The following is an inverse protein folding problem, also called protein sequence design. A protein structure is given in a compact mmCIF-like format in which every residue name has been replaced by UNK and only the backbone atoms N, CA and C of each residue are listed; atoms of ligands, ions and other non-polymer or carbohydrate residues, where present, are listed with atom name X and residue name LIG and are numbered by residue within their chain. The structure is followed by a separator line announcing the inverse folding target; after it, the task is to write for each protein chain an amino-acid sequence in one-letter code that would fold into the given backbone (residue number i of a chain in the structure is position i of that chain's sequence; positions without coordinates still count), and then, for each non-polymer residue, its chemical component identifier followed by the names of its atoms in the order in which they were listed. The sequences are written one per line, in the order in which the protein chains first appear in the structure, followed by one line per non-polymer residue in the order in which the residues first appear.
data_IF_091275389785
#
_entry.id   IF_091275389785
#
_cell.length_a   1.000
_cell.length_b   1.000
_cell.length_c   1.000
_cell.angle_alpha   90.00
_cell.angle_beta   90.00
_cell.angle_gamma   90.00
#
_symmetry.space_group_name_H-M   'P 1'
#
loop_
_entity.id
_entity.type
_entity.pdbx_description
1 polymer ?
#
# COMPACT_ATOMS: atom_id res chain seq x y z
N UNK A 1 15.13 7.61 2.88
CA UNK A 1 15.22 6.69 2.13
C UNK A 1 14.09 6.36 1.09
N UNK A 2 14.03 6.20 -0.35
CA UNK A 2 13.37 6.51 -1.85
C UNK A 2 12.98 4.95 -2.18
N UNK A 3 12.07 4.72 -2.48
CA UNK A 3 11.78 3.17 -3.01
C UNK A 3 10.67 3.18 -4.33
N UNK A 4 11.01 2.55 -5.04
CA UNK A 4 10.00 2.67 -5.97
C UNK A 4 9.40 1.25 -6.68
N UNK A 5 8.22 1.26 -6.96
CA UNK A 5 7.39 -0.13 -7.53
C UNK A 5 7.11 0.14 -8.79
N UNK A 6 8.52 -1.23 -9.61
CA UNK A 6 8.93 -0.78 -11.18
C UNK A 6 8.09 -2.16 -11.47
N UNK A 7 7.56 -3.33 -10.51
CA UNK A 7 7.45 -4.85 -11.31
C UNK A 7 6.02 -5.01 -10.49
N UNK A 8 5.26 -5.79 -11.21
CA UNK A 8 4.12 -6.69 -11.20
C UNK A 8 4.56 -7.74 -9.84
N UNK A 9 3.95 -8.59 -9.14
CA UNK A 9 3.65 -9.23 -8.05
C UNK A 9 5.04 -10.36 -8.62
N UNK A 10 5.14 -10.86 -9.61
CA UNK A 10 5.68 -11.73 -10.43
C UNK A 10 6.42 -11.58 -11.02
N UNK A 11 7.24 -10.12 -10.68
CA UNK A 11 8.24 -9.71 -11.73
C UNK A 11 8.85 -8.91 -12.57
N UNK A 12 7.48 -9.58 -12.89
CA UNK A 12 7.12 -8.51 -14.70
C UNK A 12 7.52 -7.01 -14.83
N UNK A 13 7.84 -6.05 -15.43
CA UNK A 13 8.00 -5.00 -15.13
C UNK A 13 6.08 -4.19 -15.50
N UNK A 14 5.85 -3.09 -14.88
CA UNK A 14 5.00 -2.40 -14.95
C UNK A 14 4.72 -1.58 -16.40
N UNK A 15 3.64 -1.31 -16.84
CA UNK A 15 3.79 -0.26 -18.17
C UNK A 15 3.15 0.92 -18.23
N UNK A 16 3.46 1.29 -16.86
CA UNK A 16 2.32 2.99 -16.22
C UNK A 16 3.83 3.65 -15.54
N UNK A 17 3.28 5.20 -15.14
CA UNK A 17 4.31 5.80 -14.15
C UNK A 17 4.46 5.07 -12.51
N UNK A 18 5.63 4.59 -11.93
CA UNK A 18 5.91 4.01 -11.08
C UNK A 18 5.01 4.36 -9.70
N UNK A 19 4.87 3.77 -8.53
CA UNK A 19 5.04 4.38 -7.36
C UNK A 19 5.86 4.74 -6.98
N UNK A 20 6.29 5.65 -6.03
CA UNK A 20 7.49 5.95 -5.37
C UNK A 20 6.57 6.29 -3.76
N UNK A 21 7.85 5.82 -2.59
CA UNK A 21 7.42 6.02 -1.80
C UNK A 21 8.67 6.46 -0.74
N UNK A 22 8.72 7.65 -0.08
CA UNK A 22 9.88 8.16 0.92
C UNK A 22 9.46 7.84 2.43
N UNK A 23 10.58 7.27 3.40
CA UNK A 23 10.40 7.07 4.09
C UNK A 23 11.58 8.00 4.52
N UNK A 24 10.99 8.43 5.91
CA UNK A 24 12.17 8.91 6.95
C UNK A 24 11.36 8.81 8.11
N UNK A 25 13.07 9.27 9.48
CA UNK A 25 12.07 9.27 10.75
C UNK A 25 12.06 10.55 11.11
N UNK A 26 10.77 10.66 11.84
CA UNK A 26 10.22 11.82 12.11
C UNK A 26 10.06 11.78 14.09
N UNK A 27 9.97 13.00 14.72
CA UNK A 27 10.23 12.58 16.86
C UNK A 27 8.57 11.93 16.80
N UNK A 28 7.65 11.67 15.94
CA UNK A 28 6.69 10.63 16.71
C UNK A 28 6.53 9.10 16.11
N UNK A 29 7.38 8.99 14.88
CA UNK A 29 7.62 7.43 14.04
C UNK A 29 8.35 7.92 12.68
N UNK A 30 7.37 6.69 12.09
CA UNK A 30 8.15 6.70 10.80
C UNK A 30 7.29 7.83 9.89
N UNK A 31 8.12 8.77 9.24
CA UNK A 31 6.73 9.55 7.96
C UNK A 31 6.94 8.45 6.57
N UNK A 32 6.07 8.14 5.98
CA UNK A 32 5.74 7.69 5.02
C UNK A 32 5.10 8.49 4.10
N UNK A 33 5.84 9.41 2.77
CA UNK A 33 5.06 10.19 1.71
C UNK A 33 5.16 8.96 0.39
N UNK A 34 4.19 8.75 0.23
CA UNK A 34 3.81 7.76 -1.16
C UNK A 34 3.50 9.06 -2.55
N UNK A 35 3.48 8.48 -3.69
CA UNK A 35 3.24 9.39 -4.86
C UNK A 35 3.17 8.07 -5.99
N UNK A 36 2.26 8.30 -6.34
CA UNK A 36 1.34 7.33 -7.36
C UNK A 36 0.52 7.60 -8.60
N UNK A 37 0.32 6.98 -9.54
CA UNK A 37 -0.98 6.97 -10.73
C UNK A 37 -2.08 6.95 -9.89
N UNK A 38 -3.35 7.85 -9.98
CA UNK A 38 -4.48 8.01 -9.61
C UNK A 38 -5.41 7.22 -11.07
N UNK A 39 -5.86 6.15 -11.10
CA UNK A 39 -6.03 5.49 -11.85
C UNK A 39 -8.20 5.60 -12.03
N UNK A 40 -8.45 6.01 -11.36
CA UNK A 40 -9.84 6.18 -10.47
C UNK A 40 -10.58 4.67 -11.17
N UNK A 41 -10.11 3.58 -10.93
CA UNK A 41 -10.90 2.27 -10.90
C UNK A 41 -10.84 0.52 -10.43
N UNK A 42 -11.73 0.76 -9.57
CA UNK A 42 -13.02 1.18 -9.27
C UNK A 42 -13.54 2.74 -8.33
N UNK A 43 -14.04 3.58 -8.33
CA UNK A 43 -14.18 4.20 -7.35
C UNK A 43 -14.50 4.32 -6.55
N UNK A 44 -13.63 5.15 -5.26
CA UNK A 44 -13.83 4.82 -4.33
C UNK A 44 -15.80 5.00 -3.56
N UNK A 45 -16.27 4.00 -2.44
CA UNK A 45 -17.43 4.22 -1.82
C UNK A 45 -16.96 5.26 -1.29
N UNK A 46 -18.42 6.13 -1.01
CA UNK A 46 -18.68 7.35 0.14
C UNK A 46 -18.38 7.09 1.38
N UNK A 47 -17.70 7.90 1.89
CA UNK A 47 -17.05 7.88 3.41
C UNK A 47 -16.74 8.62 3.73
N UNK A 48 -16.57 8.67 5.59
CA UNK A 48 -16.11 9.96 6.19
C UNK A 48 -14.68 9.85 5.82
N UNK A 49 -14.03 11.25 5.75
CA UNK A 49 -12.51 11.33 5.41
C UNK A 49 -11.72 11.13 6.71
N UNK A 50 -10.64 10.32 6.89
CA UNK A 50 -9.70 10.18 8.11
C UNK A 50 -9.74 8.73 8.89
N UNK A 51 -11.30 8.32 8.58
CA UNK A 51 -11.32 7.32 9.08
C UNK A 51 -11.32 5.83 9.22
N UNK A 52 -10.76 4.81 9.50
CA UNK A 52 -10.13 3.25 9.13
C UNK A 52 -11.51 3.01 8.59
N UNK A 53 -11.60 2.24 7.37
CA UNK A 53 -12.36 1.62 6.44
C UNK A 53 -11.94 0.20 6.09
N UNK A 54 -12.89 -1.13 6.69
CA UNK A 54 -12.62 -2.76 6.12
C UNK A 54 -12.29 -2.29 4.07
N UNK A 55 -12.07 -3.33 3.38
CA UNK A 55 -12.05 -3.99 2.30
C UNK A 55 -11.53 -2.56 1.39
N UNK A 56 -10.87 -1.95 1.84
CA UNK A 56 -9.82 -1.21 0.85
C UNK A 56 -9.10 -1.67 -0.18
N UNK A 57 -8.87 -3.19 -0.09
CA UNK A 57 -7.91 -3.18 -1.42
C UNK A 57 -9.37 -3.25 -2.06
N UNK A 58 -10.19 -3.55 -2.17
CA UNK A 58 -11.95 -3.57 -3.42
C UNK A 58 -11.89 -2.38 -3.93
N UNK A 59 -11.19 -1.27 -3.83
CA UNK A 59 -11.59 -0.28 -4.44
C UNK A 59 -10.02 0.79 -4.68
N UNK A 60 -10.27 1.67 -5.45
CA UNK A 60 -9.36 2.98 -5.47
C UNK A 60 -9.74 3.87 -4.56
N UNK A 61 -9.27 3.91 -3.04
CA UNK A 61 -9.92 4.56 -2.19
C UNK A 61 -9.09 5.52 -1.90
N UNK A 62 -9.63 7.09 -2.38
CA UNK A 62 -8.84 7.75 -2.11
C UNK A 62 -9.63 9.04 -1.40
N UNK A 63 -10.31 9.05 -0.43
CA UNK A 63 -11.00 9.79 0.54
C UNK A 63 -10.06 9.87 1.71
N UNK A 64 -9.15 9.68 2.60
CA UNK A 64 -8.03 9.91 3.65
C UNK A 64 -8.18 8.69 3.97
N UNK A 65 -9.33 7.48 3.89
CA UNK A 65 -8.92 6.38 4.68
C UNK A 65 -7.46 5.39 4.78
N UNK A 66 -7.47 4.55 6.01
CA UNK A 66 -6.02 4.00 6.00
C UNK A 66 -7.00 2.54 7.11
N UNK A 67 -5.54 1.43 6.91
CA UNK A 67 -6.28 0.58 7.70
C UNK A 67 -4.55 -0.24 8.13
N UNK A 68 -4.38 -0.36 9.38
CA UNK A 68 -3.24 -0.49 10.14
C UNK A 68 -3.23 -1.87 11.09
N UNK A 69 -3.01 -3.11 10.71
CA UNK A 69 -3.21 -4.50 11.22
C UNK A 69 -1.96 -4.48 11.77
N UNK A 70 -2.05 -4.84 13.10
CA UNK A 70 -0.55 -5.66 13.70
C UNK A 70 -1.02 -7.52 13.40
N UNK A 71 -0.18 -8.24 12.49
CA UNK A 71 -0.29 -9.13 13.23
C UNK A 71 0.71 -10.02 14.07
N UNK A 72 0.10 -11.59 14.31
CA UNK A 72 0.75 -12.54 15.00
C UNK A 72 0.27 -13.40 14.15
N UNK A 73 2.04 -13.85 13.57
CA UNK A 73 1.74 -15.05 13.00
C UNK A 73 1.56 -14.59 11.19
N UNK A 74 1.35 -15.43 10.42
CA UNK A 74 0.81 -15.26 9.25
C UNK A 74 -0.63 -15.26 8.93
N UNK A 75 -1.52 -14.35 8.32
CA UNK A 75 -2.90 -13.94 8.26
C UNK A 75 -3.52 -14.07 9.84
N UNK A 76 -3.06 -14.11 11.09
CA UNK A 76 -3.46 -14.14 12.05
C UNK A 76 -3.41 -12.21 12.82
N UNK A 77 -4.52 -11.54 12.99
CA UNK A 77 -5.06 -10.35 13.39
C UNK A 77 -5.01 -10.11 14.99
N UNK A 78 -3.37 -9.85 15.36
CA UNK A 78 -3.83 -9.33 16.47
C UNK A 78 -4.22 -8.01 17.20
N UNK A 79 -4.34 -6.79 16.25
CA UNK A 79 -4.63 -5.36 16.64
C UNK A 79 -5.68 -4.85 15.09
N UNK A 80 -6.30 -4.47 14.81
CA UNK A 80 -6.94 -3.82 13.72
C UNK A 80 -7.10 -2.39 14.17
N UNK A 81 -7.40 -1.68 12.89
CA UNK A 81 -7.88 -0.26 12.76
C UNK A 81 -7.32 0.49 13.64
N UNK A 82 -5.69 0.29 13.93
CA UNK A 82 -5.03 1.12 14.39
C UNK A 82 -5.13 2.83 14.13
N UNK A 83 -5.35 3.61 15.01
CA UNK A 83 -5.18 5.05 14.31
C UNK A 83 -3.54 5.37 13.96
N UNK A 84 -3.64 5.92 12.86
CA UNK A 84 -2.70 6.81 12.10
C UNK A 84 -2.91 8.52 11.76
N UNK A 85 -1.85 9.04 11.88
CA UNK A 85 -1.92 10.52 11.05
C UNK A 85 -1.49 10.12 9.72
N UNK A 86 -3.08 10.45 8.80
CA UNK A 86 -3.01 10.19 7.66
C UNK A 86 -3.66 11.05 6.38
N UNK A 87 -3.23 11.87 5.53
CA UNK A 87 -2.99 13.01 4.67
C UNK A 87 -3.23 12.11 3.11
N UNK A 88 -4.45 12.46 2.60
CA UNK A 88 -4.43 12.04 0.78
C UNK A 88 -4.87 13.53 0.00
N UNK A 89 -4.27 13.59 -0.96
CA UNK A 89 -4.46 14.06 -1.99
C UNK A 89 -4.25 13.62 -3.40
N UNK A 90 -5.45 14.28 -4.54
CA UNK A 90 -5.09 13.75 -5.76
C UNK A 90 -4.96 15.45 -6.78
N UNK A 91 -4.09 15.77 -7.42
CA UNK A 91 -3.77 16.30 -8.10
C UNK A 91 -3.21 15.76 -9.95
N UNK A 92 -4.46 16.17 -11.06
CA UNK A 92 -3.91 15.84 -12.41
C UNK A 92 -3.12 14.44 -12.34
N UNK A 93 -4.22 13.35 -12.18
CA UNK A 93 -4.04 11.94 -11.76
C UNK A 93 -3.21 11.91 -11.31
N UNK A 94 -2.44 12.28 -10.72
CA UNK A 94 -1.38 11.66 -9.66
C UNK A 94 -1.73 11.45 -7.94
N UNK A 95 -1.69 10.69 -6.95
CA UNK A 95 -2.49 10.64 -5.54
C UNK A 95 -1.13 10.93 -5.12
N UNK A 96 -1.03 11.93 -4.03
CA UNK A 96 -0.10 11.71 -2.72
C UNK A 96 -0.87 11.40 -1.47
N UNK A 97 0.12 10.36 -0.59
CA UNK A 97 -0.57 10.41 0.77
C UNK A 97 0.76 10.96 1.58
N UNK A 98 0.34 10.75 2.89
CA UNK A 98 1.67 11.15 3.60
C UNK A 98 0.72 10.27 5.15
N UNK A 99 1.30 9.40 5.32
CA UNK A 99 1.40 9.26 6.55
C UNK A 99 2.45 8.75 7.82
N UNK A 100 2.12 9.19 9.11
CA UNK A 100 3.09 8.90 10.12
C UNK A 100 2.59 7.85 10.91
N UNK A 101 3.77 6.65 10.62
CA UNK A 101 3.32 5.38 11.23
C UNK A 101 4.13 5.54 12.91
N UNK A 102 3.60 5.34 13.99
CA UNK A 102 4.22 5.47 15.44
C UNK A 102 4.98 4.43 15.86
N UNK A 103 6.29 4.82 16.23
CA UNK A 103 7.45 3.77 16.50
C UNK A 103 6.77 2.64 17.43
N UNK A 104 6.07 2.83 18.10
CA UNK A 104 5.33 2.04 18.76
C UNK A 104 4.81 0.73 18.17
N UNK A 105 4.19 0.82 16.99
CA UNK A 105 3.83 0.14 15.89
C UNK A 105 4.89 -0.83 15.13
N UNK A 106 5.95 -0.68 15.37
CA UNK A 106 7.27 -1.30 14.81
C UNK A 106 7.67 -2.38 15.62
N UNK A 107 7.93 -3.74 15.15
CA UNK A 107 8.45 -4.92 16.21
C UNK A 107 10.03 -3.97 16.80
N UNK A 108 10.78 -4.68 17.79
CA UNK A 108 11.83 -4.02 18.05
C UNK A 108 12.82 -4.56 17.00
N UNK A 109 13.51 -3.96 16.33
CA UNK A 109 15.14 -4.04 15.52
C UNK A 109 14.51 -4.33 14.26
N UNK A 110 13.25 -3.89 13.65
CA UNK A 110 12.68 -4.55 12.22
C UNK A 110 13.49 -3.81 11.43
N UNK A 111 13.73 -4.40 10.41
CA UNK A 111 14.88 -3.88 9.27
C UNK A 111 14.48 -4.20 7.86
N UNK A 112 12.95 -4.78 7.85
CA UNK A 112 12.80 -5.44 6.28
C UNK A 112 10.77 -5.18 6.02
N UNK A 113 10.87 -4.35 5.04
CA UNK A 113 9.66 -3.86 4.65
C UNK A 113 9.42 -4.48 3.31
N UNK A 114 8.03 -4.31 3.11
CA UNK A 114 7.46 -4.72 1.59
C UNK A 114 6.64 -3.44 1.36
N UNK A 115 6.41 -3.25 0.38
CA UNK A 115 5.21 -2.15 -0.10
C UNK A 115 4.18 -3.02 -1.98
N UNK A 116 2.82 -2.64 -1.54
CA UNK A 116 2.49 -2.77 -2.71
C UNK A 116 1.30 -2.09 -3.38
N UNK A 117 1.44 -2.48 -4.74
CA UNK A 117 0.41 -1.31 -5.22
C UNK A 117 -0.55 -2.02 -5.75
N UNK A 118 -1.67 -1.68 -5.72
CA UNK A 118 -2.96 -2.67 -5.98
C UNK A 118 -3.78 -1.42 -7.12
N UNK A 119 -4.46 -1.48 -8.01
CA UNK A 119 -5.18 -0.66 -8.88
C UNK A 119 -5.90 -1.71 -10.15
N UNK A 120 -7.56 -0.55 -10.31
CA UNK A 120 -8.11 -1.74 -11.52
C UNK A 120 -9.17 -2.55 -11.24
N UNK A 121 -9.85 -2.66 -12.13
CA UNK A 121 -11.19 -3.74 -11.51
C UNK A 121 -11.23 -5.29 -12.35
N UNK A 122 -11.64 -6.03 -11.81
CA UNK A 122 -11.74 -7.31 -11.96
C UNK A 122 -10.70 -8.16 -13.03
N UNK A 123 -10.89 -8.69 -14.16
CA UNK A 123 -9.96 -9.01 -14.51
C UNK A 123 -8.66 -8.20 -15.08
N UNK A 124 -8.89 -6.66 -15.27
CA UNK A 124 -7.69 -5.37 -15.35
C UNK A 124 -7.15 -5.26 -14.10
N UNK A 125 -7.08 -5.87 -12.75
CA UNK A 125 -6.84 -5.84 -11.40
C UNK A 125 -5.45 -6.25 -11.65
N UNK A 126 -4.38 -5.29 -11.35
CA UNK A 126 -3.01 -5.42 -11.37
C UNK A 126 -2.45 -5.41 -9.77
N UNK A 127 -1.31 -6.11 -9.72
CA UNK A 127 -0.82 -6.40 -8.39
C UNK A 127 0.89 -6.42 -8.30
N UNK A 128 1.06 -5.41 -8.08
CA UNK A 128 2.54 -4.82 -8.36
C UNK A 128 3.32 -4.77 -6.48
N UNK A 129 4.62 -4.89 -6.21
CA UNK A 129 5.18 -5.35 -5.53
C UNK A 129 6.59 -4.40 -5.33
N UNK A 130 7.21 -3.77 -4.11
CA UNK A 130 8.63 -3.51 -4.00
C UNK A 130 9.13 -4.50 -4.33
N UNK A 131 8.99 -5.22 -3.68
CA UNK A 131 9.97 -6.54 -3.62
C UNK A 131 9.36 -7.96 -3.76
N UNK A 132 9.00 -8.39 -5.60
CA UNK A 132 8.15 -9.04 -5.98
C UNK A 132 8.52 -10.76 -5.55
N UNK A 133 7.91 -11.34 -5.64
CA UNK A 133 8.17 -12.80 -5.94
C UNK A 133 9.34 -13.07 -6.93
N UNK A 134 10.28 -13.46 -7.24
CA UNK A 134 11.76 -13.86 -8.22
C UNK A 134 10.89 -14.63 -9.01
N UNK A 135 11.04 -13.94 -10.60
CA UNK A 135 10.22 -15.24 -11.59
C UNK A 135 10.45 -16.61 -11.40
N UNK A 136 11.53 -16.89 -11.33
CA UNK A 136 12.00 -18.20 -11.62
C UNK A 136 11.30 -19.03 -10.22
N UNK A 137 11.14 -18.26 -8.97
CA UNK A 137 10.17 -18.85 -7.79
C UNK A 137 8.46 -19.09 -8.05
N UNK A 138 8.01 -17.97 -9.47
CA UNK A 138 6.53 -18.69 -9.20
C UNK A 138 6.45 -19.90 -10.16
N UNK A 139 5.21 -20.11 -9.19
CA UNK A 139 4.73 -21.48 -9.93
C UNK A 139 3.43 -21.31 -11.15
N UNK A 140 3.40 -22.63 -11.80
CA UNK A 140 2.36 -22.21 -12.77
C UNK A 140 0.91 -22.30 -11.82
N UNK A 141 0.48 -20.98 -12.66
CA UNK A 141 -0.89 -21.01 -12.18
C UNK A 141 -1.03 -20.36 -11.13
N UNK A 142 -0.08 -19.96 -10.26
CA UNK A 142 0.13 -19.31 -9.09
C UNK A 142 -0.90 -17.53 -9.22
N UNK A 143 -1.51 -16.74 -8.16
CA UNK A 143 -2.02 -16.11 -7.76
C UNK A 143 -1.55 -15.24 -7.45
N UNK A 144 -1.76 -13.94 -7.02
CA UNK A 144 -1.64 -13.19 -6.04
C UNK A 144 -2.38 -13.38 -4.42
N UNK A 145 -2.10 -13.17 -3.51
CA UNK A 145 -2.07 -13.80 -1.95
C UNK A 145 -3.45 -12.61 -1.89
N UNK A 146 -4.65 -12.94 -1.64
CA UNK A 146 -5.71 -12.28 -1.48
C UNK A 146 -5.92 -12.13 0.34
#
# INVERSE_FOLDING_TARGET
MEFTIQNEWNGAPIAHEPVTICLKPAPGGLQMDVSAPFFNDPPAPSGPVGEPFQALWDYEGLHGHHLVLLLSQRRNIWKECLPLFFQASISQGTWKGRALIPWEYFPPSVDQFNAYAIHGSGLKRTYEALYPIPEKEVQEGQQPDL
#
